data_IF_291803359591
#
_entry.id   IF_291803359591
#
_cell.length_a   1.000
_cell.length_b   1.000
_cell.length_c   1.000
_cell.angle_alpha   90.00
_cell.angle_beta   90.00
_cell.angle_gamma   90.00
#
_symmetry.space_group_name_H-M   'P 1'
#
loop_
_entity.id
_entity.type
_entity.pdbx_description
1 polymer ?
#
# COMPACT_ATOMS: atom_id res chain seq x y z
N UNK A 1 -2.81 36.19 4.76
CA UNK A 1 -2.36 35.30 4.51
C UNK A 1 -4.08 34.51 4.73
N UNK A 2 -3.77 33.57 3.86
CA UNK A 2 -4.76 32.37 3.53
C UNK A 2 -5.57 31.66 5.13
N UNK A 3 -4.54 31.47 5.67
CA UNK A 3 -4.95 31.04 7.42
C UNK A 3 -5.95 31.85 8.17
N UNK A 4 -5.22 33.28 7.81
CA UNK A 4 -5.94 34.16 8.81
C UNK A 4 -7.83 34.55 8.18
N UNK A 5 -8.02 34.75 6.80
CA UNK A 5 -8.99 34.52 6.28
C UNK A 5 -9.74 33.13 6.52
N UNK A 6 -9.33 31.96 6.46
CA UNK A 6 -10.28 30.43 6.84
C UNK A 6 -10.77 30.02 8.02
N UNK A 7 -9.48 31.26 9.19
CA UNK A 7 -10.49 30.95 10.58
C UNK A 7 -11.68 31.67 10.98
N UNK A 8 -11.23 33.12 9.70
CA UNK A 8 -12.23 34.12 10.11
C UNK A 8 -13.87 34.28 9.49
N UNK A 9 -14.03 33.13 8.49
CA UNK A 9 -14.94 32.10 8.37
C UNK A 9 -15.41 31.06 9.25
N UNK A 10 -15.04 30.68 10.29
CA UNK A 10 -15.36 30.02 11.19
C UNK A 10 -14.58 28.33 10.89
N UNK A 11 -13.60 28.25 9.81
CA UNK A 11 -12.93 27.08 9.72
C UNK A 11 -12.22 26.50 11.43
N UNK A 12 -12.16 24.91 11.44
CA UNK A 12 -11.17 24.95 12.19
C UNK A 12 -10.01 24.35 12.20
N UNK A 13 -9.02 24.82 13.06
CA UNK A 13 -7.86 25.35 13.29
C UNK A 13 -6.88 24.40 13.10
N UNK A 14 -7.26 23.07 13.14
CA UNK A 14 -6.53 21.75 12.70
C UNK A 14 -7.19 21.55 11.21
N UNK A 15 -8.23 21.79 10.75
CA UNK A 15 -8.41 21.85 9.22
C UNK A 15 -7.61 22.50 8.28
N UNK A 16 -7.00 23.94 8.53
CA UNK A 16 -6.37 24.81 7.62
C UNK A 16 -4.34 24.81 8.49
N UNK A 17 -4.06 24.37 6.87
CA UNK A 17 -2.45 24.56 7.61
C UNK A 17 -1.77 26.01 7.81
N UNK A 18 -1.36 26.20 8.82
CA UNK A 18 -0.47 27.45 9.09
C UNK A 18 0.71 27.59 8.36
N UNK A 19 1.30 28.76 7.78
CA UNK A 19 2.28 28.84 7.49
C UNK A 19 3.48 28.08 7.57
N UNK A 20 4.09 28.12 9.06
CA UNK A 20 4.87 26.73 9.59
C UNK A 20 4.39 25.75 8.38
N UNK A 21 3.26 24.64 8.63
CA UNK A 21 3.16 23.52 8.36
C UNK A 21 2.60 23.48 6.44
N UNK A 22 2.79 24.68 6.18
CA UNK A 22 2.70 24.86 4.74
C UNK A 22 4.02 24.63 4.21
N UNK A 23 4.93 25.23 4.65
CA UNK A 23 6.37 25.24 4.31
C UNK A 23 7.30 23.97 4.92
N UNK A 24 6.84 23.40 5.76
CA UNK A 24 7.37 21.56 5.79
C UNK A 24 6.33 21.14 4.89
N UNK A 25 5.18 21.10 4.36
CA UNK A 25 4.55 20.24 3.56
C UNK A 25 4.65 20.51 2.26
N UNK A 26 5.56 21.90 1.70
CA UNK A 26 6.24 22.01 0.81
C UNK A 26 7.40 21.56 0.64
N UNK A 27 8.17 21.53 1.18
CA UNK A 27 9.93 20.63 1.67
C UNK A 27 9.33 19.16 1.53
N UNK A 28 8.71 18.63 2.84
CA UNK A 28 8.48 17.35 2.09
C UNK A 28 8.24 16.72 1.02
N UNK A 29 7.10 17.74 -0.04
CA UNK A 29 6.79 17.46 -1.29
C UNK A 29 7.96 17.37 -2.53
N UNK A 30 8.94 18.74 -2.10
CA UNK A 30 10.11 18.57 -2.72
C UNK A 30 11.04 17.49 -2.38
N UNK A 31 11.42 17.28 -1.44
CA UNK A 31 12.29 16.01 -0.66
C UNK A 31 11.48 14.70 -1.33
N UNK A 32 9.96 14.55 -1.27
CA UNK A 32 9.55 13.11 -1.89
C UNK A 32 9.50 13.39 -3.68
N UNK A 33 9.86 14.27 -4.51
CA UNK A 33 9.96 14.20 -6.18
C UNK A 33 11.49 13.77 -6.00
N UNK A 34 12.13 14.83 -5.26
CA UNK A 34 13.70 14.64 -5.40
C UNK A 34 14.21 13.09 -5.59
N UNK A 35 13.52 12.36 -4.48
CA UNK A 35 13.56 11.02 -3.75
C UNK A 35 13.46 9.86 -4.57
N UNK A 36 11.80 10.10 -6.02
CA UNK A 36 11.42 9.67 -7.21
C UNK A 36 12.11 9.63 -7.96
N UNK A 37 12.45 11.31 -8.26
CA UNK A 37 13.54 11.29 -8.99
C UNK A 37 15.03 10.11 -9.09
N UNK A 38 15.60 10.03 -8.21
CA UNK A 38 16.60 9.36 -7.81
C UNK A 38 16.28 7.46 -7.80
N UNK A 39 14.85 7.65 -7.18
CA UNK A 39 14.82 6.22 -7.41
C UNK A 39 14.72 5.73 -8.51
N UNK A 40 13.66 6.25 -10.13
CA UNK A 40 13.73 5.98 -11.07
C UNK A 40 15.10 6.02 -11.85
N UNK A 41 15.98 7.06 -11.35
CA UNK A 41 17.39 6.58 -12.10
C UNK A 41 18.36 5.61 -11.94
N UNK A 42 18.21 5.15 -10.55
CA UNK A 42 18.67 3.80 -10.15
C UNK A 42 18.09 2.83 -10.78
N UNK A 43 16.62 3.01 -10.93
CA UNK A 43 15.92 1.70 -11.63
C UNK A 43 16.27 1.59 -12.93
N UNK A 44 16.83 2.82 -13.56
CA UNK A 44 17.18 2.90 -14.84
C UNK A 44 18.75 2.39 -15.00
N UNK A 45 19.60 2.45 -14.03
CA UNK A 45 20.88 1.99 -14.19
C UNK A 45 20.71 0.67 -13.99
N UNK A 46 19.83 0.25 -12.75
CA UNK A 46 20.24 -1.47 -12.84
C UNK A 46 19.63 -2.17 -13.48
N UNK A 47 20.49 -2.53 -14.84
CA UNK A 47 19.93 -3.79 -15.22
C UNK A 47 19.69 -5.07 -14.52
N UNK A 48 18.15 -5.34 -14.03
CA UNK A 48 18.43 -6.82 -13.42
C UNK A 48 18.31 -7.78 -14.53
N UNK A 49 19.37 -8.75 -14.44
CA UNK A 49 19.15 -9.48 -15.10
C UNK A 49 18.25 -10.67 -15.56
N UNK A 50 17.61 -10.56 -16.56
CA UNK A 50 16.25 -11.80 -16.72
C UNK A 50 16.77 -12.92 -16.62
N UNK A 51 15.99 -13.90 -15.94
CA UNK A 51 16.44 -15.25 -15.41
C UNK A 51 16.96 -15.81 -16.65
N UNK A 52 17.84 -16.68 -15.84
CA UNK A 52 18.26 -17.79 -17.27
C UNK A 52 17.09 -18.96 -17.56
N UNK A 53 17.67 -19.76 -18.86
CA UNK A 53 16.63 -20.72 -18.95
C UNK A 53 16.60 -21.56 -18.12
N UNK A 54 17.28 -22.20 -16.88
CA UNK A 54 17.40 -23.04 -16.13
C UNK A 54 16.25 -22.24 -15.20
N UNK A 55 16.43 -20.86 -14.79
CA UNK A 55 15.87 -20.09 -13.77
C UNK A 55 14.10 -20.30 -14.57
N UNK A 56 14.19 -20.04 -16.02
CA UNK A 56 12.70 -19.80 -17.00
C UNK A 56 11.73 -21.22 -16.43
N UNK A 57 12.52 -22.38 -16.83
CA UNK A 57 12.50 -23.78 -16.53
C UNK A 57 11.80 -23.91 -15.03
N UNK A 58 12.56 -23.75 -13.79
CA UNK A 58 12.08 -23.85 -12.54
C UNK A 58 10.65 -22.63 -12.71
N UNK A 59 10.61 -21.51 -13.05
CA UNK A 59 9.76 -20.38 -13.09
C UNK A 59 8.24 -20.84 -13.13
N UNK A 60 8.63 -22.11 -14.44
CA UNK A 60 7.33 -22.24 -14.88
C UNK A 60 6.91 -23.63 -14.07
N UNK A 61 7.59 -24.90 -14.18
CA UNK A 61 7.24 -25.47 -13.11
C UNK A 61 6.73 -25.21 -12.20
N UNK A 62 7.24 -24.19 -10.93
CA UNK A 62 6.66 -23.82 -9.76
C UNK A 62 5.27 -23.54 -10.04
N UNK A 63 5.07 -22.56 -10.65
CA UNK A 63 3.95 -21.80 -11.28
C UNK A 63 3.33 -22.73 -11.56
N UNK A 64 3.05 -23.82 -12.49
CA UNK A 64 2.53 -24.31 -12.76
C UNK A 64 1.57 -25.72 -11.57
N UNK A 65 2.92 -25.85 -10.57
CA UNK A 65 2.55 -26.66 -9.57
C UNK A 65 1.34 -25.75 -8.81
N UNK A 66 2.37 -24.78 -8.66
CA UNK A 66 0.50 -23.88 -7.64
C UNK A 66 -0.06 -23.72 -8.02
N UNK A 67 -0.59 -23.60 -9.53
CA UNK A 67 -1.69 -23.81 -10.08
C UNK A 67 -2.60 -24.70 -10.28
N UNK A 68 -2.15 -25.98 -10.61
CA UNK A 68 -2.99 -26.80 -10.39
C UNK A 68 -3.64 -27.23 -8.58
N UNK A 69 -2.53 -26.91 -7.93
CA UNK A 69 -2.84 -27.50 -6.46
C UNK A 69 -4.24 -25.65 -5.63
N UNK A 70 -3.71 -24.94 -6.30
CA UNK A 70 -4.48 -23.65 -5.59
C UNK A 70 -5.92 -23.74 -5.72
N UNK A 71 -6.24 -24.07 -4.46
CA UNK A 71 -8.03 -24.09 -4.47
C UNK A 71 -8.67 -22.83 -5.15
N UNK A 72 -9.82 -23.22 -6.28
CA UNK A 72 -10.97 -22.18 -7.20
C UNK A 72 -9.80 -21.25 -8.13
N UNK A 73 -8.27 -21.13 -7.71
CA UNK A 73 -7.74 -20.51 -8.80
C UNK A 73 -8.75 -18.58 -8.68
N UNK A 74 -8.54 -18.28 -9.64
CA UNK A 74 -8.72 -17.16 -10.50
C UNK A 74 -10.36 -16.95 -9.93
N UNK A 75 -10.60 -17.72 -9.81
CA UNK A 75 -12.81 -17.68 -9.08
C UNK A 75 -12.75 -18.04 -7.86
N UNK A 76 -11.74 -17.62 -6.99
CA UNK A 76 -11.84 -17.52 -5.51
C UNK A 76 -12.48 -16.64 -4.98
N UNK A 77 -12.53 -15.35 -5.41
CA UNK A 77 -13.52 -14.42 -5.49
C UNK A 77 -15.27 -14.03 -5.12
N UNK A 78 -15.50 -14.93 -6.64
CA UNK A 78 -17.01 -15.50 -6.50
C UNK A 78 -17.26 -16.89 -5.53
N UNK A 79 -16.39 -17.38 -5.56
CA UNK A 79 -16.64 -18.86 -4.96
C UNK A 79 -16.78 -19.07 -3.39
N UNK A 80 -15.71 -17.94 -2.77
CA UNK A 80 -15.50 -17.97 -1.05
C UNK A 80 -17.21 -17.65 -0.22
N UNK A 81 -17.37 -18.24 0.45
CA UNK A 81 -18.44 -17.84 1.11
C UNK A 81 -18.07 -16.79 2.67
N UNK A 82 -18.59 -16.04 3.10
CA UNK A 82 -18.45 -15.19 4.54
C UNK A 82 -18.43 -16.36 5.66
N UNK A 83 -17.84 -16.44 6.46
CA UNK A 83 -17.33 -16.98 7.85
C UNK A 83 -18.81 -16.66 8.11
N UNK A 84 -19.81 -17.15 9.17
CA UNK A 84 -20.95 -16.16 9.92
C UNK A 84 -20.20 -14.97 10.84
N UNK A 85 -21.07 -14.25 11.46
CA UNK A 85 -20.46 -12.57 12.25
C UNK A 85 -19.94 -13.32 13.57
N UNK A 86 -20.86 -14.44 13.93
CA UNK A 86 -20.89 -15.21 15.31
C UNK A 86 -19.44 -16.22 15.64
N UNK A 87 -19.05 -16.60 14.46
CA UNK A 87 -18.16 -17.31 14.68
C UNK A 87 -16.87 -16.34 15.13
N UNK A 88 -15.57 -16.68 15.99
CA UNK A 88 -14.39 -16.18 15.82
C UNK A 88 -14.56 -14.80 16.75
N UNK A 89 -15.91 -14.84 17.56
CA UNK A 89 -16.42 -13.94 18.29
C UNK A 89 -15.25 -14.62 19.54
N UNK A 90 -14.57 -13.12 20.48
CA UNK A 90 -13.79 -13.70 22.06
C UNK A 90 -14.96 -14.19 22.58
N UNK A 91 -15.00 -15.06 23.52
CA UNK A 91 -15.51 -15.61 24.31
C UNK A 91 -15.33 -14.62 25.41
N UNK A 92 -16.66 -14.33 26.19
CA UNK A 92 -16.12 -13.27 27.15
C UNK A 92 -15.96 -14.45 28.74
N UNK A 93 -14.46 -14.29 28.71
CA UNK A 93 -13.87 -15.50 29.87
C UNK A 93 -13.97 -14.38 30.69
N UNK A 94 -14.93 -14.44 31.63
CA UNK A 94 -14.92 -13.59 33.30
C UNK A 94 -13.88 -14.46 33.81
N UNK A 95 -12.92 -13.87 34.05
CA UNK A 95 -11.45 -14.03 35.08
C UNK A 95 -12.21 -14.15 36.35
N UNK A 96 -11.96 -15.03 37.22
CA UNK A 96 -12.37 -14.97 38.38
C UNK A 96 -11.73 -13.72 40.02
#
# INVERSE_FOLDING_TARGET
CRFKKCIAVGMATDLVLDDNKRLAKRKLIEENRERRRKDEIQKSLVQKPEPTQEEWELIQVVTEAHVATNAQGSHWKQKRKFLPEDIGQAPIVNAP
#
